data_IF_208856334954
#
_entry.id   IF_208856334954
#
_cell.length_a   1.000
_cell.length_b   1.000
_cell.length_c   1.000
_cell.angle_alpha   90.00
_cell.angle_beta   90.00
_cell.angle_gamma   90.00
#
_symmetry.space_group_name_H-M   'P 1'
#
loop_
_entity.id
_entity.type
_entity.pdbx_description
1 polymer ?
#
# COMPACT_ATOMS: atom_id res chain seq x y z
N UNK A 1 -4.16 -13.61 -10.14
CA UNK A 1 -3.70 -12.04 -9.30
C UNK A 1 -5.20 -11.72 -9.08
N UNK A 2 -5.89 -11.88 -7.87
CA UNK A 2 -7.34 -11.30 -7.66
C UNK A 2 -6.95 -9.78 -6.74
N UNK A 3 -7.97 -9.28 -7.56
CA UNK A 3 -8.07 -7.40 -7.09
C UNK A 3 -9.03 -7.40 -5.69
N UNK A 4 -8.69 -6.89 -4.83
CA UNK A 4 -9.93 -7.01 -3.47
C UNK A 4 -9.44 -5.37 -2.99
N UNK A 5 -10.68 -5.19 -3.09
CA UNK A 5 -11.45 -3.55 -2.23
C UNK A 5 -10.76 -3.84 -0.75
N UNK A 6 -10.06 -2.91 -0.20
CA UNK A 6 -9.45 -2.71 1.53
C UNK A 6 -9.96 -1.49 1.63
N UNK A 7 -10.76 -1.30 2.59
CA UNK A 7 -11.01 0.23 3.50
C UNK A 7 -10.92 0.22 5.03
N UNK A 8 -10.04 1.21 4.80
CA UNK A 8 -9.54 1.44 6.48
C UNK A 8 -9.25 2.71 7.07
N UNK A 9 -8.71 2.84 8.12
CA UNK A 9 -7.92 4.33 8.75
C UNK A 9 -6.28 3.31 8.75
N UNK A 10 -5.17 4.34 8.33
CA UNK A 10 -3.85 3.55 8.17
C UNK A 10 -3.60 3.80 10.18
N UNK A 11 -2.86 2.96 10.09
CA UNK A 11 -2.54 2.81 11.92
C UNK A 11 -0.60 2.49 11.81
N UNK A 12 -0.15 2.65 10.76
CA UNK A 12 1.48 2.04 10.09
C UNK A 12 1.44 2.75 8.42
N UNK A 13 2.59 3.63 8.49
CA UNK A 13 2.84 4.01 7.34
C UNK A 13 4.49 4.28 7.12
N UNK A 14 5.07 3.16 6.52
CA UNK A 14 6.38 3.37 5.89
C UNK A 14 6.75 3.42 4.77
N UNK A 15 8.25 4.53 4.93
CA UNK A 15 9.05 4.59 3.43
C UNK A 15 10.27 4.09 3.13
N UNK A 16 10.62 3.00 2.34
CA UNK A 16 11.81 3.06 2.00
C UNK A 16 12.73 3.42 1.08
N UNK A 17 14.14 3.15 1.11
CA UNK A 17 14.53 2.86 -0.17
C UNK A 17 14.04 2.26 -1.64
N UNK A 18 13.94 2.67 -2.61
CA UNK A 18 13.90 2.09 -3.55
C UNK A 18 14.56 0.88 -4.23
N UNK A 19 13.56 -0.67 -4.30
CA UNK A 19 14.14 -1.44 -4.77
C UNK A 19 14.48 -2.30 -3.62
N UNK A 20 13.78 -1.87 -2.39
CA UNK A 20 13.25 -2.72 -1.14
C UNK A 20 12.43 -3.91 -1.15
N UNK A 21 11.81 -4.91 -0.62
CA UNK A 21 10.73 -5.51 -0.54
C UNK A 21 10.69 -5.50 1.59
N UNK A 22 9.91 -5.74 2.07
CA UNK A 22 8.90 -5.98 2.82
C UNK A 22 8.44 -7.29 3.35
N UNK A 23 8.21 -7.78 4.55
CA UNK A 23 7.75 -9.04 4.73
C UNK A 23 8.25 -10.17 4.71
N UNK A 24 8.15 -11.34 5.75
CA UNK A 24 8.61 -12.91 5.77
C UNK A 24 8.87 -13.33 4.42
N UNK A 25 9.75 -14.30 3.78
CA UNK A 25 9.91 -15.11 2.54
C UNK A 25 8.82 -15.18 1.84
N UNK A 26 7.84 -15.98 2.50
CA UNK A 26 7.24 -16.44 2.21
C UNK A 26 5.91 -16.16 1.81
N UNK A 27 5.68 -14.55 2.18
CA UNK A 27 4.60 -13.60 2.53
C UNK A 27 5.51 -12.01 1.98
N UNK A 28 6.19 -12.00 1.22
CA UNK A 28 7.16 -11.00 1.07
C UNK A 28 6.79 -10.21 -0.30
N UNK A 29 6.31 -8.70 0.03
CA UNK A 29 6.34 -7.94 -1.27
C UNK A 29 7.35 -7.32 -1.65
N UNK A 30 7.26 -6.84 -3.25
CA UNK A 30 8.57 -5.67 -3.81
C UNK A 30 8.01 -4.43 -3.65
N UNK A 31 7.91 -3.35 -2.53
CA UNK A 31 7.80 -2.42 -2.46
C UNK A 31 8.33 -1.34 -1.54
N UNK A 32 8.13 -0.10 -1.99
CA UNK A 32 8.77 0.69 -1.19
C UNK A 32 8.06 1.65 0.24
N UNK A 33 6.92 1.50 -0.31
CA UNK A 33 5.94 2.06 0.64
C UNK A 33 4.83 0.81 0.88
N UNK A 34 4.59 1.13 2.81
CA UNK A 34 4.21 -0.13 3.27
C UNK A 34 2.93 0.70 4.23
N UNK A 35 1.96 -0.10 4.10
CA UNK A 35 0.83 0.46 4.39
C UNK A 35 0.31 -0.77 5.63
N UNK A 36 -0.24 -0.38 6.73
CA UNK A 36 -1.24 -1.19 7.25
C UNK A 36 -3.02 -0.60 7.74
N UNK A 37 -3.90 -1.36 7.82
CA UNK A 37 -4.92 -0.63 7.89
C UNK A 37 -5.26 -1.56 9.36
N UNK A 38 -6.00 -0.94 10.28
CA UNK A 38 -6.74 -1.04 11.80
C UNK A 38 -7.65 -2.02 11.23
N UNK A 39 -7.32 -3.51 11.90
CA UNK A 39 -8.30 -4.30 11.88
C UNK A 39 -7.93 -5.79 10.71
N UNK A 40 -6.86 -5.32 10.21
CA UNK A 40 -6.39 -6.16 8.75
C UNK A 40 -5.52 -7.10 9.36
N UNK A 41 -5.03 -8.48 8.16
CA UNK A 41 -4.01 -9.05 9.06
C UNK A 41 -2.65 -8.68 8.26
N UNK A 42 -2.77 -7.97 7.28
CA UNK A 42 -1.43 -8.08 6.27
C UNK A 42 -1.58 -5.94 5.79
N UNK A 43 0.06 -6.60 5.42
CA UNK A 43 0.94 -5.36 4.89
C UNK A 43 0.40 -5.03 3.67
N UNK A 44 -0.09 -3.38 3.04
CA UNK A 44 -0.10 -3.04 1.57
C UNK A 44 0.80 -2.61 1.08
N UNK A 45 1.61 -2.57 -0.19
CA UNK A 45 2.64 -2.24 -0.95
C UNK A 45 1.89 -1.27 -2.22
N UNK A 46 2.94 -0.01 -2.23
CA UNK A 46 3.14 0.44 -3.35
C UNK A 46 4.48 0.41 -4.04
N UNK A 47 4.27 0.64 -5.07
CA UNK A 47 6.02 0.58 -5.84
C UNK A 47 6.33 1.80 -6.40
N UNK A 48 7.30 2.49 -5.81
CA UNK A 48 8.04 3.97 -6.21
C UNK A 48 9.43 3.40 -7.18
N UNK A 49 8.24 2.57 -8.12
CA UNK A 49 9.74 2.77 -9.22
C UNK A 49 9.88 4.03 -10.07
N UNK A 50 11.29 4.26 -10.17
CA UNK A 50 11.26 5.25 -11.26
C UNK A 50 10.95 5.09 -12.88
N UNK A 51 10.32 4.63 -13.17
CA UNK A 51 9.22 4.23 -14.87
C UNK A 51 8.16 5.47 -14.88
N UNK A 52 7.55 5.43 -15.98
CA UNK A 52 6.55 6.23 -16.66
C UNK A 52 5.58 6.99 -15.51
N UNK A 53 5.66 6.24 -14.40
CA UNK A 53 3.79 6.04 -13.42
C UNK A 53 5.01 6.64 -12.40
N UNK A 54 5.83 7.38 -12.09
CA UNK A 54 6.39 8.05 -10.76
C UNK A 54 5.73 8.97 -10.13
N UNK A 55 4.80 9.81 -11.26
CA UNK A 55 4.06 10.64 -10.88
C UNK A 55 2.71 10.19 -9.87
N UNK A 56 2.16 8.96 -10.81
CA UNK A 56 1.22 8.24 -10.34
C UNK A 56 1.64 7.52 -8.73
N UNK A 57 2.42 7.14 -8.98
CA UNK A 57 2.98 6.57 -7.68
C UNK A 57 3.59 7.62 -6.47
N UNK A 58 3.73 8.54 -6.56
CA UNK A 58 3.58 9.81 -6.41
C UNK A 58 2.56 10.28 -5.43
N UNK A 59 1.63 10.49 -6.28
CA UNK A 59 0.02 10.69 -6.16
C UNK A 59 -0.61 9.69 -4.82
N UNK A 60 -0.39 8.94 -5.30
CA UNK A 60 -0.84 7.28 -4.31
C UNK A 60 -0.35 7.47 -2.81
N UNK A 61 1.16 8.44 -2.58
CA UNK A 61 2.02 8.63 -1.39
C UNK A 61 0.97 9.58 -1.14
N UNK A 62 1.01 10.96 -1.53
CA UNK A 62 0.78 12.09 -1.16
C UNK A 62 -0.77 11.76 -0.05
N UNK A 63 -1.69 11.00 -0.83
CA UNK A 63 -3.05 10.29 -0.24
C UNK A 63 -2.61 9.56 0.69
N UNK A 64 -1.99 8.69 0.41
CA UNK A 64 -1.52 7.74 1.78
C UNK A 64 -1.35 8.59 2.84
N UNK A 65 -0.20 10.04 3.07
CA UNK A 65 0.55 10.55 3.79
C UNK A 65 -0.84 11.57 4.48
N UNK A 66 -1.60 12.00 3.43
CA UNK A 66 -2.68 12.75 3.88
C UNK A 66 -4.05 11.97 4.96
N UNK A 67 -4.13 10.81 4.35
CA UNK A 67 -4.87 10.09 5.13
C UNK A 67 -4.31 9.55 6.98
N UNK A 68 -3.38 8.76 6.54
CA UNK A 68 -2.58 8.93 7.84
C UNK A 68 -2.41 9.92 9.15
N UNK A 69 -2.20 11.20 8.66
CA UNK A 69 -1.96 12.66 9.45
C UNK A 69 -3.47 13.19 9.65
N UNK A 70 -4.11 12.89 9.37
CA UNK A 70 -5.81 13.92 9.27
C UNK A 70 -6.48 12.43 10.15
N UNK A 71 -6.10 10.91 10.15
CA UNK A 71 -7.07 9.70 10.62
C UNK A 71 -8.09 9.60 9.69
N UNK A 72 -8.33 10.19 8.20
CA UNK A 72 -8.97 9.52 7.26
C UNK A 72 -8.68 8.54 6.92
N UNK A 73 -10.35 7.56 6.40
CA UNK A 73 -10.34 6.46 5.49
C UNK A 73 -9.58 6.37 4.55
N UNK A 74 -9.45 5.29 4.07
CA UNK A 74 -8.85 5.32 2.40
C UNK A 74 -9.64 3.75 1.92
N UNK A 75 -9.61 4.25 0.92
CA UNK A 75 -9.74 3.20 0.32
C UNK A 75 -9.14 2.57 -1.10
N UNK A 76 -8.25 1.49 -0.74
CA UNK A 76 -7.03 0.85 -1.95
C UNK A 76 -7.59 0.00 -2.50
N UNK A 77 -7.47 -0.10 -4.15
CA UNK A 77 -7.71 -1.64 -4.83
C UNK A 77 -6.42 -2.39 -4.71
N UNK A 78 -6.18 -3.78 -4.52
CA UNK A 78 -5.07 -4.57 -3.26
C UNK A 78 -4.84 -5.63 -4.12
N UNK A 79 -3.87 -5.75 -5.15
CA UNK A 79 -3.68 -7.21 -6.29
C UNK A 79 -2.91 -8.30 -5.21
N UNK A 80 -3.30 -9.34 -4.97
CA UNK A 80 -2.59 -10.29 -4.24
C UNK A 80 -2.07 -11.45 -5.07
N UNK A 81 -1.12 -11.75 -4.56
CA UNK A 81 -0.69 -13.26 -5.15
C UNK A 81 -1.03 -14.88 -3.94
N UNK A 82 -1.23 -15.74 -4.92
CA UNK A 82 -2.17 -16.35 -4.29
C UNK A 82 -1.44 -16.88 -3.09
N UNK A 83 -2.48 -16.96 -2.10
CA UNK A 83 -1.90 -17.31 -0.74
C UNK A 83 -1.22 -16.58 0.21
N UNK A 84 -1.43 -15.16 -0.25
CA UNK A 84 -0.54 -14.62 0.37
C UNK A 84 -1.36 -13.69 1.18
N UNK A 85 -1.08 -12.67 2.67
CA UNK A 85 -1.81 -11.71 3.20
C UNK A 85 -1.52 -10.27 3.05
N UNK A 86 0.07 -10.24 2.68
CA UNK A 86 0.51 -8.70 2.06
C UNK A 86 0.11 -8.75 0.52
N UNK A 87 -0.09 -7.63 0.04
CA UNK A 87 -0.61 -7.46 -1.43
C UNK A 87 -0.46 -5.76 -1.74
N UNK A 88 -0.12 -5.71 -2.77
CA UNK A 88 -0.08 -4.65 -3.86
C UNK A 88 -1.22 -3.64 -3.96
N UNK A 89 -1.11 -2.40 -3.71
CA UNK A 89 -1.70 -1.34 -4.21
C UNK A 89 -1.50 -1.10 -5.06
N UNK A 90 -2.83 -1.11 -6.57
CA UNK A 90 -3.12 -0.99 -7.65
C UNK A 90 -3.60 1.35 -7.48
N UNK A 91 -4.35 1.60 -6.46
CA UNK A 91 -5.11 2.07 -6.66
C UNK A 91 -5.43 3.02 -5.06
N UNK A 92 -5.63 3.89 -4.46
CA UNK A 92 -5.94 4.77 -3.50
C UNK A 92 -6.65 5.65 -3.81
N UNK A 93 -7.52 5.62 -3.38
CA UNK A 93 -8.93 6.73 -2.72
C UNK A 93 -9.04 7.36 -2.05
N UNK A 94 -9.29 8.46 -0.95
CA UNK A 94 -9.50 9.16 0.42
C UNK A 94 -10.98 9.29 0.19
N UNK A 95 -11.51 9.04 1.10
CA UNK A 95 -12.32 8.86 1.75
C UNK A 95 -12.67 9.84 3.14
N UNK A 96 -12.91 11.08 2.67
CA UNK A 96 -13.26 12.19 3.84
C UNK A 96 -14.51 11.97 4.54
#
# INVERSE_FOLDING_TARGET
MPVLIKRGKLDHLRVNHTGSGFGPPDDSIDAEIIVHMEGHDGYYGVQLRDDGERLTHRAMLDLLRDAFNNGWRVQCDVSFSDEQSNGIIIRTMLNK
#
